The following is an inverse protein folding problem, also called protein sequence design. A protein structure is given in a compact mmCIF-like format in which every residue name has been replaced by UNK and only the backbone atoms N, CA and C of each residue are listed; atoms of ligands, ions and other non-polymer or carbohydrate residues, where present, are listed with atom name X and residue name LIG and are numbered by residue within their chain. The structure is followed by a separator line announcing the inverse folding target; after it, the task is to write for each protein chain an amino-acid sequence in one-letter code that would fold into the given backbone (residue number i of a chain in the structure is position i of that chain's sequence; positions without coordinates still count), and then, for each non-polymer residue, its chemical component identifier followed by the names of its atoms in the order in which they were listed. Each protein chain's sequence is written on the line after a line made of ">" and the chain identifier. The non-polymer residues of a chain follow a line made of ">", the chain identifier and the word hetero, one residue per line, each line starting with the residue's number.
data_IF_795841816683
#
_entry.id   IF_795841816683
#
_cell.length_a   1.000
_cell.length_b   1.000
_cell.length_c   1.000
_cell.angle_alpha   90.00
_cell.angle_beta   90.00
_cell.angle_gamma   90.00
#
_symmetry.space_group_name_H-M   'P 1'
#
loop_
_entity.id
_entity.type
_entity.pdbx_description
1 polymer ?
#
# COMPACT_ATOMS: atom_id res chain seq x y z
N UNK A 1 -20.42 -15.70 -16.96
CA UNK A 1 -19.93 -15.62 -15.62
C UNK A 1 -18.91 -14.62 -15.33
N UNK A 2 -19.38 -13.72 -14.47
CA UNK A 2 -18.48 -12.30 -14.30
C UNK A 2 -16.94 -12.53 -13.36
N UNK A 3 -15.79 -13.40 -13.82
CA UNK A 3 -14.50 -13.70 -13.18
C UNK A 3 -14.61 -12.48 -12.19
N UNK A 4 -14.70 -11.78 -11.33
CA UNK A 4 -13.89 -10.71 -10.81
C UNK A 4 -12.80 -11.33 -10.23
N UNK A 5 -11.70 -11.37 -10.91
CA UNK A 5 -10.42 -12.08 -10.70
C UNK A 5 -9.54 -10.67 -9.46
N UNK A 6 -10.38 -11.38 -7.77
CA UNK A 6 -9.68 -10.74 -6.84
C UNK A 6 -7.99 -10.84 -6.77
N UNK A 7 -7.21 -10.05 -6.42
CA UNK A 7 -5.70 -9.87 -6.64
C UNK A 7 -5.59 -10.98 -5.65
N UNK A 8 -5.19 -12.76 -5.85
CA UNK A 8 -5.22 -13.32 -4.84
C UNK A 8 -3.96 -13.47 -3.84
N UNK A 9 -2.62 -13.14 -4.70
CA UNK A 9 -1.62 -13.49 -3.89
C UNK A 9 -1.05 -11.31 -3.72
N UNK A 10 -1.64 -10.91 -3.50
CA UNK A 10 -1.27 -9.46 -3.66
C UNK A 10 -2.61 -8.45 -2.43
N UNK A 11 -2.43 -7.77 -1.66
CA UNK A 11 -2.88 -6.72 -0.77
C UNK A 11 -2.24 -5.08 -1.63
N UNK A 12 -3.51 -4.44 -1.66
CA UNK A 12 -3.48 -3.26 -2.52
C UNK A 12 -3.21 -2.13 -1.22
N UNK A 13 -1.91 -1.18 -1.29
CA UNK A 13 -1.59 -0.35 -0.76
C UNK A 13 -1.93 0.90 -1.24
N UNK A 14 -3.03 1.69 -0.87
CA UNK A 14 -3.23 2.89 -1.68
C UNK A 14 -2.78 4.08 -0.69
N UNK A 15 -2.14 5.20 -1.41
CA UNK A 15 -2.21 6.32 -0.38
C UNK A 15 -3.31 6.53 0.49
N UNK A 16 -3.31 7.11 1.73
CA UNK A 16 -4.08 7.37 2.86
C UNK A 16 -4.95 8.55 2.06
N UNK A 17 -4.78 8.89 1.24
CA UNK A 17 -5.53 10.56 0.79
C UNK A 17 -6.38 9.89 -0.23
N UNK A 18 -6.49 8.03 -0.50
CA UNK A 18 -7.19 7.75 -1.66
C UNK A 18 -8.74 7.38 -1.15
N UNK A 19 -8.93 7.45 -0.43
CA UNK A 19 -10.40 7.54 0.16
C UNK A 19 -10.89 8.75 0.94
N UNK A 20 -10.63 10.15 0.44
CA UNK A 20 -10.84 11.30 0.65
C UNK A 20 -12.16 11.95 -0.36
N UNK A 21 -13.07 12.60 -0.60
CA UNK A 21 -14.11 13.17 -1.20
C UNK A 21 -12.97 14.02 -2.28
N UNK A 22 -13.43 13.62 -3.65
CA UNK A 22 -12.44 14.29 -4.55
C UNK A 22 -11.08 13.83 -4.87
N UNK A 23 -10.85 12.70 -3.83
CA UNK A 23 -9.25 12.02 -4.39
C UNK A 23 -9.58 11.74 -6.15
N UNK A 24 -8.27 13.17 -6.43
CA UNK A 24 -7.61 12.76 -8.14
C UNK A 24 -7.27 11.34 -7.94
N UNK A 25 -7.40 11.17 -9.41
CA UNK A 25 -6.91 10.18 -10.05
C UNK A 25 -5.66 9.24 -9.09
N UNK A 26 -5.68 7.84 -8.84
CA UNK A 26 -4.92 7.03 -8.26
C UNK A 26 -3.38 7.14 -8.92
N UNK A 27 -2.37 7.80 -8.55
CA UNK A 27 -1.11 8.26 -8.83
C UNK A 27 -0.32 6.93 -8.26
N UNK A 28 0.00 6.70 -7.12
CA UNK A 28 0.38 5.52 -6.22
C UNK A 28 0.19 4.63 -5.94
N UNK A 29 1.16 3.42 -5.69
CA UNK A 29 0.43 2.30 -5.10
C UNK A 29 1.00 1.28 -4.33
N UNK A 30 1.12 0.46 -3.77
CA UNK A 30 1.97 -0.65 -3.71
C UNK A 30 1.42 -1.90 -3.80
N UNK A 31 1.57 -2.98 -3.99
CA UNK A 31 1.17 -4.18 -3.72
C UNK A 31 1.94 -5.21 -2.81
N UNK A 32 1.67 -5.06 -1.77
CA UNK A 32 2.53 -6.38 -0.78
C UNK A 32 1.64 -8.02 -0.98
N UNK A 33 3.04 -8.51 -0.97
CA UNK A 33 2.54 -10.25 -1.63
C UNK A 33 1.80 -10.45 0.04
N UNK A 34 1.13 -11.58 -0.54
CA UNK A 34 -0.10 -12.02 1.06
C UNK A 34 0.97 -13.28 1.79
N UNK A 35 2.15 -13.60 1.15
CA UNK A 35 2.98 -14.42 1.91
C UNK A 35 3.52 -13.35 3.78
N UNK A 36 3.79 -12.20 3.39
CA UNK A 36 3.60 -11.15 4.27
C UNK A 36 2.66 -10.22 5.07
N UNK A 37 3.24 -11.28 6.67
CA UNK A 37 1.83 -11.45 7.66
C UNK A 37 1.63 -9.52 7.75
N UNK A 38 -0.08 -9.28 7.61
CA UNK A 38 -0.24 -8.16 8.08
C UNK A 38 0.37 -7.38 9.29
N UNK A 39 0.68 -7.79 10.19
CA UNK A 39 1.48 -7.00 11.61
C UNK A 39 2.96 -7.25 11.26
N UNK A 40 3.24 -7.05 10.34
CA UNK A 40 4.49 -6.96 9.78
C UNK A 40 5.32 -5.97 9.37
N UNK A 41 4.13 -5.33 8.78
CA UNK A 41 4.36 -3.88 7.98
C UNK A 41 3.31 -2.46 8.42
N UNK A 42 3.66 -1.83 8.08
CA UNK A 42 2.74 -0.24 8.87
C UNK A 42 3.11 0.50 7.41
N UNK A 43 1.99 0.86 7.19
CA UNK A 43 2.05 1.94 6.30
C UNK A 43 2.33 3.50 6.69
N UNK A 44 3.18 3.79 6.03
CA UNK A 44 3.45 5.66 6.21
C UNK A 44 2.68 6.38 5.60
N UNK A 45 2.16 7.69 6.32
CA UNK A 45 1.41 8.37 5.80
C UNK A 45 1.83 9.30 5.23
N UNK A 46 1.32 10.13 4.12
CA UNK A 46 1.79 11.10 3.26
C UNK A 46 0.65 12.20 2.82
N UNK A 47 0.39 13.35 3.40
CA UNK A 47 -0.77 14.14 3.35
C UNK A 47 -1.03 14.18 1.36
N UNK A 48 -0.09 13.71 0.93
CA UNK A 48 -0.40 13.47 -1.23
C UNK A 48 -0.63 12.18 -1.62
N UNK A 49 -1.00 12.57 -2.58
CA UNK A 49 -1.60 11.00 -3.80
C UNK A 49 -0.72 10.90 -4.27
N UNK A 50 0.73 10.92 -4.46
CA UNK A 50 1.83 10.86 -5.21
C UNK A 50 2.70 9.96 -4.48
N UNK A 51 2.63 9.65 -3.13
CA UNK A 51 3.22 9.16 -2.16
C UNK A 51 2.50 7.82 -1.94
N UNK A 52 3.20 6.56 -1.69
CA UNK A 52 2.16 5.42 -1.16
C UNK A 52 4.03 5.28 -0.07
N UNK A 53 3.58 4.69 1.37
CA UNK A 53 4.98 4.62 1.74
C UNK A 53 4.56 3.01 2.52
N UNK A 54 5.37 2.12 3.22
CA UNK A 54 5.15 1.08 3.87
C UNK A 54 6.41 0.83 4.49
N UNK A 55 6.59 0.33 5.86
CA UNK A 55 7.03 0.37 7.05
C UNK A 55 7.19 -1.44 7.36
N UNK A 56 8.44 -1.96 6.98
CA UNK A 56 8.32 -4.03 7.38
C UNK A 56 9.26 -3.87 8.56
N UNK A 57 8.71 -4.03 9.13
CA UNK A 57 9.36 -4.91 10.62
C UNK A 57 9.57 -6.16 10.78
N UNK A 58 10.62 -6.70 10.55
CA UNK A 58 10.86 -7.97 11.22
C UNK A 58 12.16 -8.10 12.52
N UNK A 59 11.73 -8.43 13.74
CA UNK A 59 13.00 -8.74 14.68
C UNK A 59 13.64 -7.08 14.91
N UNK A 60 14.76 -7.41 14.54
CA UNK A 60 15.48 -5.66 14.83
C UNK A 60 15.71 -4.94 14.14
N UNK A 61 14.76 -5.48 12.60
CA UNK A 61 15.56 -4.59 11.27
C UNK A 61 13.93 -4.19 10.57
N UNK A 62 14.24 -2.87 10.18
CA UNK A 62 12.84 -2.37 9.63
C UNK A 62 13.16 -1.70 7.68
N UNK A 63 12.76 -1.94 7.04
CA UNK A 63 12.78 -1.22 5.90
C UNK A 63 11.41 -0.67 5.19
N UNK A 64 12.19 0.73 5.17
CA UNK A 64 11.21 1.53 4.88
C UNK A 64 11.08 1.59 2.84
N UNK A 65 9.90 1.27 3.01
CA UNK A 65 9.84 1.77 1.05
C UNK A 65 8.98 2.93 0.89
N UNK A 66 9.16 3.84 -0.16
CA UNK A 66 8.69 4.97 -0.53
C UNK A 66 8.40 4.97 -1.69
N UNK A 67 7.54 4.95 -2.39
CA UNK A 67 6.96 4.71 -3.58
C UNK A 67 6.34 6.41 -4.39
N UNK A 68 7.35 6.74 -4.88
CA UNK A 68 6.88 8.20 -5.54
C UNK A 68 6.60 8.56 -6.89
N UNK A 69 5.43 9.08 -7.47
CA UNK A 69 5.19 9.52 -8.65
C UNK A 69 5.29 10.82 -9.25
#
# INVERSE_FOLDING_TARGET
>A
VNECTGTPYWRVLYPNTHFRDNAQTLRSLILINTNIPTNSYDQIHFPTQDVTGVRITRERQSILLINVY
#
